data_IF_880533371757
#
_entry.id   IF_880533371757
#
_cell.length_a   1.000
_cell.length_b   1.000
_cell.length_c   1.000
_cell.angle_alpha   90.00
_cell.angle_beta   90.00
_cell.angle_gamma   90.00
#
_symmetry.space_group_name_H-M   'P 1'
#
loop_
_entity.id
_entity.type
_entity.pdbx_description
1 polymer ?
#
# COMPACT_ATOMS: atom_id res chain seq x y z
N UNK A 1 -31.82 12.05 -30.56
CA UNK A 1 -32.07 10.59 -29.90
C UNK A 1 -31.24 10.15 -30.88
N UNK A 2 -29.73 9.84 -30.24
CA UNK A 2 -28.58 9.08 -31.57
C UNK A 2 -28.60 8.01 -30.57
N UNK A 3 -28.78 6.54 -31.10
CA UNK A 3 -28.60 5.43 -30.78
C UNK A 3 -27.30 5.06 -30.91
N UNK A 4 -26.64 4.92 -29.83
CA UNK A 4 -25.06 4.35 -29.55
C UNK A 4 -24.82 3.04 -29.75
N UNK A 5 -24.72 2.04 -30.65
CA UNK A 5 -24.72 0.66 -31.24
C UNK A 5 -23.77 0.30 -29.79
N UNK A 6 -24.29 -0.49 -28.94
CA UNK A 6 -23.53 -1.54 -27.99
C UNK A 6 -23.28 -2.53 -28.77
N UNK A 7 -22.10 -2.78 -28.79
CA UNK A 7 -21.24 -4.09 -29.26
C UNK A 7 -21.37 -4.95 -28.65
N UNK A 8 -22.60 -6.34 -28.38
CA UNK A 8 -22.52 -7.40 -27.56
C UNK A 8 -21.32 -8.39 -28.43
N UNK A 9 -20.75 -8.44 -27.42
CA UNK A 9 -19.78 -9.71 -27.66
C UNK A 9 -19.78 -11.05 -26.63
N UNK A 10 -20.32 -11.92 -27.23
CA UNK A 10 -20.35 -13.05 -26.94
C UNK A 10 -19.37 -13.85 -26.21
N UNK A 11 -20.27 -14.57 -25.38
CA UNK A 11 -19.42 -15.62 -24.63
C UNK A 11 -19.63 -16.82 -25.25
N UNK A 12 -18.50 -17.51 -25.94
CA UNK A 12 -18.21 -18.46 -26.40
C UNK A 12 -16.90 -19.00 -27.01
N UNK A 13 -15.89 -19.10 -25.60
CA UNK A 13 -14.95 -20.75 -25.75
C UNK A 13 -14.42 -20.61 -24.65
N UNK A 14 -15.30 -21.96 -24.37
CA UNK A 14 -14.64 -22.95 -23.20
C UNK A 14 -14.15 -24.23 -24.44
N UNK A 15 -13.51 -25.00 -24.34
CA UNK A 15 -12.68 -26.63 -24.35
C UNK A 15 -12.55 -26.27 -25.94
N UNK A 16 -11.10 -26.58 -25.70
CA UNK A 16 -10.25 -27.58 -26.78
C UNK A 16 -8.35 -26.76 -26.45
N UNK A 17 -8.08 -27.45 -25.98
CA UNK A 17 -6.81 -27.63 -25.86
C UNK A 17 -6.25 -28.22 -24.52
N UNK A 18 -6.61 -29.21 -24.42
CA UNK A 18 -5.79 -30.48 -23.88
C UNK A 18 -5.58 -31.16 -25.22
N UNK A 19 -3.83 -31.23 -24.98
CA UNK A 19 -3.16 -32.16 -25.25
C UNK A 19 -1.37 -31.82 -24.89
N UNK A 20 -0.53 -32.11 -25.04
CA UNK A 20 0.82 -32.20 -25.52
C UNK A 20 1.95 -31.30 -24.43
N UNK A 21 2.74 -31.93 -23.59
CA UNK A 21 3.32 -32.80 -22.99
C UNK A 21 3.50 -32.72 -21.57
N UNK A 22 2.86 -34.19 -20.85
CA UNK A 22 3.97 -34.31 -19.55
C UNK A 22 5.20 -34.42 -19.74
N UNK A 23 6.30 -33.73 -19.17
CA UNK A 23 7.55 -34.42 -18.61
C UNK A 23 7.87 -34.73 -17.12
N UNK A 24 6.82 -35.86 -16.63
CA UNK A 24 7.51 -36.03 -15.02
C UNK A 24 8.71 -36.77 -15.64
N UNK A 25 9.55 -36.33 -14.90
CA UNK A 25 10.44 -37.98 -14.49
C UNK A 25 12.09 -37.19 -13.46
N UNK A 26 12.05 -37.35 -12.15
CA UNK A 26 12.75 -37.72 -11.37
C UNK A 26 13.59 -35.82 -10.57
N UNK A 27 13.59 -37.05 -9.59
CA UNK A 27 14.18 -36.30 -8.08
C UNK A 27 13.74 -36.33 -6.83
N UNK A 28 13.80 -37.51 -6.15
CA UNK A 28 13.07 -37.56 -4.63
C UNK A 28 14.24 -36.66 -3.69
N UNK A 29 14.30 -36.27 -3.02
CA UNK A 29 15.04 -35.39 -1.73
C UNK A 29 13.79 -35.42 -0.76
N UNK A 30 14.26 -36.48 0.36
CA UNK A 30 13.84 -36.72 1.56
C UNK A 30 13.52 -35.86 2.59
N UNK A 31 12.54 -35.77 3.47
CA UNK A 31 11.70 -35.12 4.42
C UNK A 31 12.66 -34.39 5.21
N UNK A 32 13.11 -33.23 5.75
CA UNK A 32 12.85 -33.00 7.27
C UNK A 32 11.25 -32.23 7.55
N UNK A 33 10.40 -33.02 8.32
CA UNK A 33 9.90 -32.47 8.62
C UNK A 33 9.24 -31.96 9.79
N UNK A 34 10.39 -30.94 10.05
CA UNK A 34 10.14 -30.19 11.00
C UNK A 34 9.43 -28.87 10.57
N UNK A 35 8.33 -29.32 11.10
CA UNK A 35 7.56 -28.17 10.93
C UNK A 35 7.91 -27.16 11.82
N UNK A 36 8.34 -25.97 10.74
CA UNK A 36 9.31 -24.72 11.69
C UNK A 36 8.01 -23.95 11.82
N UNK A 37 7.37 -23.84 13.09
CA UNK A 37 6.69 -22.90 13.54
C UNK A 37 7.39 -21.38 13.39
N UNK A 38 7.75 -21.01 11.87
CA UNK A 38 7.85 -19.73 11.45
C UNK A 38 7.09 -19.26 11.19
N UNK A 39 5.88 -18.82 12.59
CA UNK A 39 5.12 -17.95 12.61
C UNK A 39 5.90 -16.86 12.55
N UNK A 40 5.88 -15.56 11.53
CA UNK A 40 6.38 -14.41 11.47
C UNK A 40 5.78 -13.50 12.87
N UNK A 41 6.29 -13.61 14.16
CA UNK A 41 6.03 -12.59 15.28
C UNK A 41 7.04 -11.36 15.43
N UNK A 42 6.31 -10.13 15.63
CA UNK A 42 7.04 -9.20 15.87
C UNK A 42 7.58 -9.21 17.01
N UNK A 43 9.13 -8.90 17.29
CA UNK A 43 10.04 -9.60 18.45
C UNK A 43 10.82 -8.24 19.10
N UNK A 44 10.50 -6.96 18.18
CA UNK A 44 11.09 -5.62 18.58
C UNK A 44 10.69 -5.38 20.02
N UNK A 45 10.92 -3.73 19.89
CA UNK A 45 10.88 -2.72 20.75
C UNK A 45 9.28 -2.28 20.90
N UNK A 46 8.29 -2.87 22.03
CA UNK A 46 7.15 -2.49 21.81
C UNK A 46 6.72 -1.38 22.30
N UNK A 47 8.08 -0.61 23.02
CA UNK A 47 7.17 0.25 23.76
C UNK A 47 7.68 2.13 22.88
N UNK A 48 7.08 2.68 23.15
CA UNK A 48 7.08 4.23 22.77
C UNK A 48 8.77 4.92 21.98
N UNK A 49 8.81 5.27 21.07
CA UNK A 49 10.33 5.19 20.05
C UNK A 49 10.60 7.07 20.86
N UNK A 50 11.42 6.91 21.55
CA UNK A 50 12.69 8.14 21.83
C UNK A 50 12.77 8.89 20.76
N UNK A 51 11.96 9.89 19.56
CA UNK A 51 13.05 10.40 18.31
C UNK A 51 13.99 11.23 18.77
N UNK A 52 14.98 10.64 18.00
CA UNK A 52 16.48 11.67 17.97
C UNK A 52 16.76 12.45 16.93
N UNK A 53 17.80 13.27 16.56
CA UNK A 53 18.24 13.22 15.33
C UNK A 53 19.06 12.36 14.44
N UNK A 54 19.61 11.35 15.05
CA UNK A 54 20.23 9.98 14.30
C UNK A 54 18.91 9.01 14.13
N UNK A 55 17.29 9.34 14.35
CA UNK A 55 16.79 8.14 14.81
C UNK A 55 15.08 8.42 13.64
N UNK A 56 15.43 10.06 13.44
CA UNK A 56 14.14 10.63 12.80
C UNK A 56 13.92 10.78 11.71
N UNK A 57 15.01 10.53 10.43
CA UNK A 57 14.80 10.11 9.69
C UNK A 57 14.00 8.80 9.01
N UNK A 58 14.68 7.90 9.45
CA UNK A 58 14.24 6.30 9.59
C UNK A 58 12.99 5.73 10.47
N UNK A 59 12.51 6.55 11.12
CA UNK A 59 11.41 6.26 11.84
C UNK A 59 10.50 6.96 11.65
N UNK A 60 10.59 8.18 10.40
CA UNK A 60 9.70 8.80 9.54
C UNK A 60 9.26 8.19 7.92
N UNK A 61 10.10 8.08 7.50
CA UNK A 61 10.25 6.78 6.29
C UNK A 61 9.31 6.14 6.39
N UNK A 62 9.93 4.95 7.80
CA UNK A 62 9.80 3.83 7.92
C UNK A 62 7.96 3.67 8.47
N UNK A 63 7.59 4.84 8.96
CA UNK A 63 5.95 5.14 9.33
C UNK A 63 5.50 5.93 8.11
N UNK A 64 5.86 6.48 7.27
CA UNK A 64 5.14 6.71 6.03
C UNK A 64 4.90 5.91 5.14
N UNK A 65 5.85 4.75 4.76
CA UNK A 65 5.50 3.42 3.57
C UNK A 65 4.83 2.66 4.67
N UNK A 66 4.59 2.26 6.64
CA UNK A 66 4.56 0.89 6.69
C UNK A 66 5.92 -0.26 6.43
N UNK A 67 6.83 0.39 5.75
CA UNK A 67 7.96 -0.85 5.16
C UNK A 67 9.50 -0.66 5.69
N UNK A 68 10.28 -1.80 5.91
CA UNK A 68 11.53 -1.48 6.03
C UNK A 68 12.57 -0.43 5.75
N UNK A 69 13.72 -0.25 6.18
CA UNK A 69 14.36 0.95 6.44
C UNK A 69 15.05 0.70 4.64
N UNK A 70 15.14 -0.22 4.25
CA UNK A 70 15.88 -0.54 3.05
C UNK A 70 14.76 -0.73 1.63
N UNK A 71 13.56 -0.76 1.81
CA UNK A 71 12.49 -0.37 1.21
C UNK A 71 12.42 0.89 0.82
N UNK A 72 13.41 1.75 0.38
CA UNK A 72 13.48 3.07 -0.29
C UNK A 72 12.71 2.88 -0.86
N UNK A 73 11.73 4.65 -0.64
CA UNK A 73 11.30 5.40 -1.43
C UNK A 73 12.43 6.05 -2.36
N UNK A 74 12.42 6.75 -3.60
CA UNK A 74 13.64 7.62 -3.61
C UNK A 74 13.00 8.72 -3.65
N UNK A 75 12.62 9.53 -2.19
CA UNK A 75 12.72 10.45 -1.62
C UNK A 75 14.34 10.87 -1.03
N UNK A 76 14.93 10.13 -1.39
CA UNK A 76 16.61 10.46 -1.28
C UNK A 76 17.70 9.40 -1.56
N UNK A 77 17.31 8.45 -3.12
CA UNK A 77 18.03 7.48 -4.07
C UNK A 77 17.84 7.58 -5.02
N UNK A 78 18.69 7.85 -5.99
CA UNK A 78 18.99 7.72 -7.42
C UNK A 78 18.81 5.77 -7.92
N UNK A 79 17.46 6.58 -8.05
CA UNK A 79 17.05 5.36 -8.91
C UNK A 79 16.23 5.98 -10.67
N UNK A 80 17.03 5.91 -11.57
CA UNK A 80 16.73 6.15 -13.10
C UNK A 80 16.00 5.24 -13.72
N UNK A 81 14.91 4.58 -13.21
CA UNK A 81 14.09 3.79 -13.49
C UNK A 81 12.89 4.61 -14.28
N UNK A 82 12.90 4.21 -15.75
CA UNK A 82 11.69 4.69 -16.69
C UNK A 82 10.51 4.20 -16.45
N UNK A 83 9.71 4.68 -15.55
CA UNK A 83 8.17 4.12 -15.59
C UNK A 83 7.16 4.50 -16.57
N UNK A 84 7.38 4.06 -17.60
CA UNK A 84 6.04 3.59 -18.68
C UNK A 84 5.00 4.47 -17.88
N UNK A 85 4.37 5.59 -17.94
CA UNK A 85 3.00 5.71 -17.72
C UNK A 85 1.93 5.15 -18.52
N UNK A 86 1.11 4.31 -17.64
CA UNK A 86 0.11 3.98 -17.92
C UNK A 86 -1.31 4.79 -17.59
N UNK A 87 -2.28 5.35 -18.15
CA UNK A 87 -3.36 6.69 -18.32
C UNK A 87 -4.78 6.33 -17.17
N UNK A 88 -4.36 5.21 -16.39
CA UNK A 88 -5.16 4.96 -15.01
C UNK A 88 -4.32 5.33 -13.77
N UNK A 89 -5.09 5.88 -13.00
CA UNK A 89 -4.99 7.12 -12.09
C UNK A 89 -3.86 6.19 -11.31
N UNK A 90 -2.71 5.50 -11.10
CA UNK A 90 -1.56 4.70 -10.60
C UNK A 90 -0.67 5.97 -10.13
N UNK A 91 -0.89 6.21 -8.83
CA UNK A 91 -0.36 7.70 -8.09
C UNK A 91 0.98 6.54 -7.48
N UNK A 92 2.37 6.96 -7.35
CA UNK A 92 2.96 6.08 -6.85
C UNK A 92 3.08 5.56 -5.30
N UNK A 93 1.67 6.71 -4.77
CA UNK A 93 1.64 6.10 -3.17
C UNK A 93 1.15 4.86 -3.51
N UNK A 94 -0.19 4.09 -4.66
CA UNK A 94 -0.28 2.91 -4.45
C UNK A 94 0.45 1.73 -5.21
N UNK A 95 1.89 2.06 -5.58
CA UNK A 95 3.00 1.66 -5.89
C UNK A 95 3.55 0.79 -4.05
N UNK A 96 3.36 1.68 -3.27
CA UNK A 96 3.85 0.89 -2.36
C UNK A 96 2.76 -0.18 -1.55
N UNK A 97 1.84 -0.61 -2.19
CA UNK A 97 0.57 -1.02 -2.05
C UNK A 97 0.21 -2.00 -3.09
N UNK A 98 1.44 -2.76 -3.75
CA UNK A 98 1.70 -3.62 -5.12
C UNK A 98 -0.02 -4.33 -5.51
N UNK A 99 -0.06 -4.96 -4.21
CA UNK A 99 -1.23 -6.17 -4.30
C UNK A 99 -2.48 -5.37 -4.29
N UNK A 100 -2.66 -4.18 -3.56
CA UNK A 100 -4.33 -3.28 -4.05
C UNK A 100 -4.28 -2.71 -5.14
N UNK A 101 -3.29 -1.86 -5.60
CA UNK A 101 -3.17 -1.66 -7.07
C UNK A 101 -3.69 -2.46 -8.47
N UNK A 102 -3.56 -3.48 -8.07
CA UNK A 102 -4.08 -4.80 -9.25
C UNK A 102 -5.69 -4.81 -9.10
N UNK A 103 -6.04 -4.76 -7.88
CA UNK A 103 -7.20 -5.42 -7.07
C UNK A 103 -8.45 -4.47 -7.59
N UNK A 104 -7.58 -2.78 -7.54
CA UNK A 104 -8.81 -1.91 -7.96
C UNK A 104 -8.60 -1.39 -9.49
N UNK A 105 -7.68 -2.06 -10.43
CA UNK A 105 -7.96 -2.22 -11.58
C UNK A 105 -8.97 -3.13 -12.68
N UNK A 106 -8.89 -4.05 -11.71
CA UNK A 106 -9.61 -5.09 -12.22
C UNK A 106 -11.28 -4.71 -11.82
N UNK A 107 -11.80 -4.01 -10.57
CA UNK A 107 -12.72 -3.34 -10.40
C UNK A 107 -12.98 -2.13 -11.38
N UNK A 108 -12.28 -1.31 -11.62
CA UNK A 108 -12.81 -0.54 -12.99
C UNK A 108 -12.62 -1.09 -14.33
N UNK A 109 -12.04 -2.21 -14.07
CA UNK A 109 -11.89 -2.94 -15.92
C UNK A 109 -13.44 -3.68 -15.43
N UNK A 110 -14.23 -4.58 -14.70
CA UNK A 110 -15.26 -5.33 -14.27
C UNK A 110 -16.21 -3.86 -14.42
N UNK A 111 -16.98 -3.07 -13.82
CA UNK A 111 -17.33 -2.13 -13.79
C UNK A 111 -17.77 -1.73 -15.63
N UNK A 112 -16.45 -1.54 -16.21
CA UNK A 112 -16.88 -1.18 -17.91
C UNK A 112 -17.24 -1.75 -18.30
N UNK A 113 -16.94 -3.38 -17.78
CA UNK A 113 -18.20 -4.57 -18.58
C UNK A 113 -19.31 -4.64 -18.58
N UNK A 114 -19.74 -4.26 -17.25
CA UNK A 114 -21.69 -4.48 -16.68
C UNK A 114 -22.38 -3.35 -17.12
N UNK A 115 -21.72 -2.51 -18.01
CA UNK A 115 -22.50 -1.78 -18.57
C UNK A 115 -24.33 -2.43 -19.20
N UNK A 116 -24.42 -3.41 -18.99
CA UNK A 116 -25.99 -4.19 -19.36
C UNK A 116 -26.27 -4.62 -18.23
N UNK A 117 -27.12 -3.27 -17.65
CA UNK A 117 -27.52 -3.97 -15.95
C UNK A 117 -28.85 -4.22 -16.04
N UNK A 118 -28.78 -5.13 -15.44
CA UNK A 118 -29.82 -5.79 -14.59
C UNK A 118 -29.91 -5.32 -12.90
N UNK A 119 -30.41 -4.29 -12.29
CA UNK A 119 -30.20 -3.94 -11.14
C UNK A 119 -30.24 -5.18 -9.72
N UNK A 120 -29.85 -4.61 -8.79
CA UNK A 120 -29.78 -5.20 -7.65
C UNK A 120 -29.20 -6.35 -7.07
N UNK A 121 -27.44 -6.55 -7.19
CA UNK A 121 -27.14 -7.10 -6.20
C UNK A 121 -25.64 -6.73 -5.72
N UNK A 122 -25.23 -7.02 -4.82
CA UNK A 122 -23.84 -6.55 -3.82
C UNK A 122 -23.12 -7.77 -4.71
N UNK A 123 -21.94 -7.46 -5.80
CA UNK A 123 -20.83 -8.65 -6.45
C UNK A 123 -20.27 -8.83 -5.68
N UNK A 124 -19.64 -10.01 -4.95
CA UNK A 124 -18.28 -10.41 -4.45
C UNK A 124 -17.34 -11.28 -5.23
N UNK A 125 -16.10 -10.25 -5.23
CA UNK A 125 -14.88 -10.83 -6.39
C UNK A 125 -14.13 -11.26 -5.29
N UNK A 126 -13.30 -12.37 -5.62
CA UNK A 126 -11.86 -13.00 -5.08
C UNK A 126 -10.51 -13.05 -5.80
N UNK A 127 -9.55 -13.02 -5.04
CA UNK A 127 -8.48 -13.43 -6.06
C UNK A 127 -7.42 -13.55 -5.59
N UNK A 128 -6.29 -14.79 -5.15
CA UNK A 128 -5.58 -14.86 -4.94
C UNK A 128 -4.02 -14.50 -5.88
N UNK A 129 -3.09 -13.77 -4.83
CA UNK A 129 -2.29 -13.57 -5.74
C UNK A 129 -0.77 -14.10 -4.99
N UNK A 130 -0.13 -15.04 -5.85
CA UNK A 130 1.19 -15.82 -5.43
C UNK A 130 2.54 -14.78 -5.22
N UNK A 131 2.95 -15.06 -4.22
CA UNK A 131 4.39 -14.22 -3.95
C UNK A 131 5.29 -14.84 -4.90
N UNK A 132 6.02 -14.05 -5.35
CA UNK A 132 7.05 -14.32 -6.41
C UNK A 132 8.50 -15.75 -5.21
N UNK A 133 8.55 -15.34 -4.08
CA UNK A 133 9.39 -16.14 -3.00
C UNK A 133 8.37 -17.40 -2.03
N UNK A 134 7.32 -17.24 -2.75
CA UNK A 134 6.38 -17.95 -1.62
C UNK A 134 5.27 -17.55 -0.75
N UNK A 135 3.99 -18.02 -0.14
CA UNK A 135 3.04 -17.47 0.30
C UNK A 135 1.76 -17.27 -0.54
N UNK A 136 1.22 -16.46 -0.12
CA UNK A 136 -0.44 -15.74 -1.16
C UNK A 136 -0.59 -14.52 -0.37
N UNK A 137 -1.12 -13.45 -1.15
CA UNK A 137 -2.11 -12.81 -0.59
C UNK A 137 -3.39 -12.67 -1.38
N UNK A 138 -4.68 -12.99 -0.72
CA UNK A 138 -5.85 -12.57 -1.13
C UNK A 138 -6.98 -11.62 -0.83
N UNK A 139 -7.10 -11.47 -2.03
CA UNK A 139 -8.28 -9.80 -2.01
C UNK A 139 -9.53 -10.32 -2.08
N UNK A 140 -10.88 -9.65 -1.27
CA UNK A 140 -11.79 -9.81 -1.25
C UNK A 140 -12.42 -8.48 -1.75
N UNK A 141 -13.40 -8.03 -2.41
CA UNK A 141 -13.97 -7.16 -2.72
C UNK A 141 -15.50 -7.08 -2.97
N UNK A 142 -16.55 -6.02 -1.80
CA UNK A 142 -17.99 -6.41 -2.25
C UNK A 142 -18.45 -4.70 -3.08
N UNK A 143 -18.62 -4.95 -4.32
CA UNK A 143 -19.12 -3.82 -4.90
C UNK A 143 -20.65 -3.55 -4.99
N UNK A 144 -21.19 -2.68 -4.39
CA UNK A 144 -22.68 -1.91 -4.97
C UNK A 144 -22.62 -1.43 -6.03
N UNK A 145 -23.35 -1.94 -7.15
CA UNK A 145 -23.30 -1.75 -8.38
C UNK A 145 -24.71 -0.17 -8.17
N UNK A 146 -25.57 -0.59 -7.48
CA UNK A 146 -26.27 0.74 -7.32
C UNK A 146 -26.10 2.14 -6.84
N UNK A 147 -24.77 2.13 -6.45
CA UNK A 147 -24.51 3.38 -5.73
C UNK A 147 -22.60 3.75 -5.95
N UNK A 148 -22.15 2.55 -6.15
CA UNK A 148 -20.42 2.72 -6.46
C UNK A 148 -19.82 2.21 -5.18
N UNK A 149 -20.38 2.01 -3.94
CA UNK A 149 -20.12 1.91 -3.18
C UNK A 149 -19.04 0.73 -2.58
N UNK A 150 -17.87 0.42 -2.28
CA UNK A 150 -17.14 -0.55 -2.68
C UNK A 150 -17.00 -0.93 -0.64
N UNK A 151 -16.19 -2.36 -0.85
CA UNK A 151 -15.72 -2.35 0.55
C UNK A 151 -15.08 -3.62 0.61
N UNK A 152 -13.72 -4.02 1.14
CA UNK A 152 -13.25 -5.28 1.45
C UNK A 152 -11.57 -5.31 2.28
N UNK A 153 -10.87 -6.76 1.84
CA UNK A 153 -9.89 -6.29 2.47
C UNK A 153 -8.50 -7.27 2.22
N UNK A 154 -7.34 -6.99 1.73
CA UNK A 154 -6.36 -7.93 1.48
C UNK A 154 -5.95 -8.73 2.80
N UNK A 155 -5.56 -10.44 2.33
CA UNK A 155 -5.00 -11.05 3.76
C UNK A 155 -3.70 -11.85 3.03
N UNK A 156 -2.65 -11.45 3.74
CA UNK A 156 -1.19 -11.72 3.72
C UNK A 156 -0.92 -12.75 4.30
N UNK A 157 -0.90 -14.01 3.84
CA UNK A 157 -0.13 -14.97 4.43
C UNK A 157 0.95 -15.51 3.99
N UNK A 158 2.14 -15.02 4.90
CA UNK A 158 3.17 -15.47 4.05
C UNK A 158 3.54 -14.71 3.12
N UNK A 159 2.88 -13.77 2.51
CA UNK A 159 2.95 -13.06 1.00
C UNK A 159 4.42 -12.53 1.06
N UNK A 160 5.31 -13.51 -0.19
CA UNK A 160 6.97 -12.77 -0.24
C UNK A 160 6.89 -12.60 -1.40
N UNK A 161 7.79 -11.21 -1.36
CA UNK A 161 7.85 -10.22 -2.62
C UNK A 161 9.58 -9.57 -2.20
N UNK A 162 10.84 -10.04 -3.46
CA UNK A 162 11.47 -9.54 -3.14
C UNK A 162 12.30 -9.69 -1.77
N UNK A 163 12.76 -10.36 -1.32
CA UNK A 163 13.15 -11.01 -0.08
C UNK A 163 12.27 -10.53 1.50
N UNK A 164 11.07 -9.89 1.25
CA UNK A 164 10.15 -9.22 1.78
C UNK A 164 9.07 -10.34 2.69
N UNK A 165 8.50 -10.60 3.71
CA UNK A 165 7.74 -11.45 3.90
C UNK A 165 6.32 -10.86 4.42
N UNK A 166 4.99 -10.54 3.85
CA UNK A 166 4.28 -9.84 4.43
C UNK A 166 2.95 -10.66 5.40
N UNK A 167 2.72 -10.56 6.50
CA UNK A 167 1.76 -11.27 7.11
C UNK A 167 0.81 -10.58 7.69
N UNK A 168 -0.30 -10.49 7.66
CA UNK A 168 -1.65 -9.51 7.92
C UNK A 168 -2.98 -8.63 6.72
N UNK A 169 -3.70 -8.35 7.39
CA UNK A 169 -4.30 -7.96 6.95
C UNK A 169 -4.66 -6.30 6.01
N UNK A 170 -5.05 -5.86 5.49
CA UNK A 170 -5.91 -4.47 5.08
C UNK A 170 -6.92 -4.11 4.76
N UNK A 171 -7.81 -3.63 5.26
CA UNK A 171 -9.08 -3.65 4.94
C UNK A 171 -9.29 -2.26 4.11
N UNK A 172 -10.16 -2.14 2.88
CA UNK A 172 -10.61 -0.97 2.26
C UNK A 172 -11.84 -0.78 2.24
N UNK A 173 -12.28 0.48 2.23
CA UNK A 173 -13.81 1.02 1.45
C UNK A 173 -13.73 2.25 0.91
N UNK A 174 -14.48 2.40 -0.04
CA UNK A 174 -14.59 3.71 -0.81
C UNK A 174 -15.43 3.56 -1.69
N UNK A 175 -15.94 4.49 -2.65
CA UNK A 175 -16.49 5.05 -3.46
C UNK A 175 -15.61 5.17 -5.08
N UNK A 176 -16.69 5.34 -6.26
CA UNK A 176 -17.08 5.36 -7.36
C UNK A 176 -17.63 5.99 -7.98
N UNK A 177 -17.82 7.00 -8.68
CA UNK A 177 -18.41 7.67 -9.58
C UNK A 177 -18.92 6.93 -11.02
N UNK A 178 -20.70 6.68 -10.87
CA UNK A 178 -20.74 5.10 -11.81
C UNK A 178 -20.81 5.95 -13.29
N UNK A 179 -21.11 7.34 -13.40
CA UNK A 179 -21.23 7.97 -14.65
C UNK A 179 -19.91 8.34 -15.31
N UNK A 180 -19.24 8.58 -14.34
CA UNK A 180 -17.63 8.78 -14.89
C UNK A 180 -16.46 7.63 -15.06
N UNK A 181 -17.34 6.44 -14.15
CA UNK A 181 -16.34 5.43 -13.49
C UNK A 181 -14.97 5.95 -13.00
N UNK A 182 -14.68 7.52 -12.32
CA UNK A 182 -13.65 7.81 -11.57
C UNK A 182 -13.68 7.63 -10.12
N UNK A 183 -12.73 6.89 -9.46
CA UNK A 183 -12.34 6.65 -7.93
C UNK A 183 -12.76 7.77 -7.30
N UNK A 184 -13.51 8.15 -6.58
CA UNK A 184 -13.86 9.07 -5.48
C UNK A 184 -13.05 9.15 -4.39
N UNK A 185 -12.75 8.00 -3.93
CA UNK A 185 -12.37 7.98 -2.59
C UNK A 185 -11.73 6.60 -2.01
N UNK A 186 -10.74 5.82 -1.42
CA UNK A 186 -10.97 5.52 -1.21
C UNK A 186 -9.76 5.15 1.25
N UNK A 187 -10.34 4.60 1.73
CA UNK A 187 -10.18 4.27 3.01
C UNK A 187 -9.50 3.25 3.78
N UNK A 188 -8.32 2.89 3.74
CA UNK A 188 -7.88 1.71 4.26
C UNK A 188 -7.20 1.89 6.09
N UNK A 189 -7.40 0.54 6.29
CA UNK A 189 -6.87 0.17 7.49
C UNK A 189 -5.90 -1.32 8.09
N UNK A 190 -4.68 -0.87 8.22
CA UNK A 190 -3.92 -1.57 7.98
C UNK A 190 -3.46 -2.34 9.33
N UNK A 191 -3.10 -3.63 9.23
CA UNK A 191 -2.61 -4.29 10.60
C UNK A 191 -2.02 -5.41 9.72
N UNK A 192 -0.81 -5.28 10.36
CA UNK A 192 0.36 -5.83 9.66
C UNK A 192 1.70 -6.70 9.58
N UNK A 193 2.49 -7.47 9.59
CA UNK A 193 3.79 -7.51 9.54
C UNK A 193 4.84 -7.66 8.73
N UNK A 194 5.89 -7.36 8.47
CA UNK A 194 7.04 -6.75 7.42
C UNK A 194 8.19 -7.53 8.11
N UNK A 195 8.55 -8.71 7.49
CA UNK A 195 10.19 -9.39 8.03
C UNK A 195 10.73 -9.25 6.41
N UNK A 196 11.92 -8.72 6.97
CA UNK A 196 12.94 -8.60 5.89
C UNK A 196 13.76 -9.57 6.17
N UNK A 197 14.00 -9.89 4.91
CA UNK A 197 14.43 -11.62 5.35
C UNK A 197 16.12 -11.34 5.01
N UNK A 198 16.65 -10.68 4.66
CA UNK A 198 18.29 -10.27 4.60
C UNK A 198 18.35 -10.08 6.00
N UNK A 199 17.60 -9.04 6.72
CA UNK A 199 18.55 -8.68 8.38
C UNK A 199 17.39 -9.53 8.61
N UNK A 200 16.33 -10.79 8.71
CA UNK A 200 15.57 -10.82 9.93
C UNK A 200 14.65 -10.22 10.68
N UNK A 201 14.65 -8.86 10.77
CA UNK A 201 13.64 -8.30 11.27
C UNK A 201 12.88 -7.69 11.12
N UNK A 202 11.48 -7.61 11.95
CA UNK A 202 10.19 -7.62 11.56
C UNK A 202 9.92 -6.16 11.92
N UNK A 203 8.91 -5.61 10.94
CA UNK A 203 8.55 -4.04 11.51
C UNK A 203 7.02 -4.78 11.54
N UNK A 204 6.11 -3.90 12.19
CA UNK A 204 4.34 -3.44 12.69
C UNK A 204 3.91 -2.83 12.32
N UNK A 205 2.92 -2.74 11.31
CA UNK A 205 1.48 -2.10 11.52
C UNK A 205 0.59 -2.39 11.86
N UNK A 206 0.20 -1.32 13.03
CA UNK A 206 -1.12 -1.85 13.78
C UNK A 206 -2.15 -0.41 13.78
N UNK A 207 -3.63 -0.86 13.29
CA UNK A 207 -4.35 -0.07 13.06
C UNK A 207 -4.21 1.47 12.59
N UNK A 208 -2.92 1.64 11.57
CA UNK A 208 -2.50 2.93 10.64
C UNK A 208 -3.52 2.90 9.57
N UNK A 209 -4.67 4.30 9.88
CA UNK A 209 -5.44 4.46 8.77
C UNK A 209 -5.28 5.24 7.59
N UNK A 210 -5.45 5.43 6.61
CA UNK A 210 -5.26 5.78 5.23
C UNK A 210 -5.97 6.35 4.49
N UNK A 211 -6.29 7.74 3.97
CA UNK A 211 -7.60 8.17 3.26
C UNK A 211 -6.55 8.89 2.22
N UNK A 212 -7.31 8.29 0.72
CA UNK A 212 -7.12 9.20 -0.57
C UNK A 212 -8.23 10.19 -0.98
N UNK A 213 -8.15 10.98 -1.33
CA UNK A 213 -9.65 11.39 -1.99
C UNK A 213 -8.71 12.49 -3.28
N UNK A 214 -9.54 11.24 -4.65
CA UNK A 214 -9.15 11.85 -5.94
C UNK A 214 -9.95 13.01 -6.41
N UNK A 215 -9.68 13.84 -7.38
CA UNK A 215 -9.87 15.20 -7.30
C UNK A 215 -9.56 14.97 -9.21
N UNK A 216 -10.33 16.04 -10.21
CA UNK A 216 -10.19 15.93 -11.51
C UNK A 216 -8.66 16.21 -12.04
N UNK A 217 -7.46 16.19 -11.41
CA UNK A 217 -6.17 17.11 -11.61
C UNK A 217 -5.16 16.59 -10.71
N UNK A 218 -5.80 15.97 -9.41
CA UNK A 218 -5.03 15.82 -7.98
C UNK A 218 -5.70 14.49 -7.34
N UNK A 219 -4.56 13.92 -5.86
CA UNK A 219 -4.80 13.21 -5.31
C UNK A 219 -4.31 13.94 -3.79
N UNK A 220 -5.56 13.73 -2.63
CA UNK A 220 -5.00 14.59 -1.67
C UNK A 220 -5.08 12.96 -0.65
N UNK A 221 -3.81 12.48 -0.23
CA UNK A 221 -3.58 11.83 0.98
C UNK A 221 -3.65 11.68 2.38
N UNK A 222 -4.23 11.70 2.95
CA UNK A 222 -3.90 11.53 4.83
C UNK A 222 -3.90 10.50 5.79
N UNK A 223 -2.34 10.16 6.40
CA UNK A 223 -2.47 9.10 7.54
C UNK A 223 -2.99 9.43 8.73
N UNK A 224 -3.61 8.56 9.37
CA UNK A 224 -4.17 8.93 11.00
C UNK A 224 -4.20 7.47 11.52
N UNK A 225 -3.72 8.02 13.07
CA UNK A 225 -3.81 7.19 13.96
C UNK A 225 -2.74 5.77 13.72
N UNK A 226 -3.29 4.60 15.12
CA UNK A 226 -2.47 3.82 14.86
C UNK A 226 -1.12 3.64 15.51
N UNK A 227 -0.36 3.13 15.02
CA UNK A 227 1.25 2.66 15.43
C UNK A 227 2.25 1.94 14.16
N UNK A 228 3.14 2.63 13.74
CA UNK A 228 4.25 2.14 13.42
C UNK A 228 5.24 1.53 13.97
N UNK A 229 5.90 -0.32 14.22
CA UNK A 229 6.83 -0.39 15.27
C UNK A 229 8.17 -0.78 14.24
N UNK A 230 9.20 0.01 14.78
CA UNK A 230 10.41 -0.36 14.40
C UNK A 230 11.08 -1.17 15.04
N UNK A 231 11.96 -2.38 14.62
CA UNK A 231 12.47 -3.32 15.73
C UNK A 231 13.49 -2.87 16.77
N UNK A 232 14.02 -1.98 16.32
CA UNK A 232 15.16 -0.93 16.89
C UNK A 232 14.84 -0.02 17.49
N UNK A 233 14.15 0.51 17.32
CA UNK A 233 13.60 1.71 18.41
C UNK A 233 12.31 1.85 18.75
N UNK A 234 11.58 1.26 18.50
CA UNK A 234 10.17 0.90 19.43
C UNK A 234 9.06 1.78 18.42
N UNK A 235 7.85 2.38 18.74
CA UNK A 235 6.57 2.39 18.07
C UNK A 235 6.53 3.89 17.98
N UNK A 236 5.93 4.46 17.02
CA UNK A 236 5.37 6.25 16.76
C UNK A 236 4.15 5.87 16.37
N UNK A 237 3.56 7.19 16.57
CA UNK A 237 1.70 7.27 16.18
C UNK A 237 2.22 8.34 15.34
N UNK A 238 1.68 8.11 13.64
CA UNK A 238 1.96 8.53 12.56
C UNK A 238 0.29 9.23 12.15
N UNK A 239 0.87 10.78 12.11
CA UNK A 239 -0.20 11.81 11.73
C UNK A 239 0.06 12.67 10.57
N UNK A 240 -0.97 12.97 9.69
CA UNK A 240 -1.15 14.00 8.48
C UNK A 240 -1.48 15.51 9.71
N UNK A 241 -0.48 16.08 9.13
CA UNK A 241 -0.86 18.03 9.33
C UNK A 241 -1.47 18.11 8.35
N UNK A 242 -1.17 18.34 7.63
CA UNK A 242 -1.45 18.45 6.20
C UNK A 242 -1.91 17.54 5.00
N UNK A 243 -2.59 17.11 4.06
CA UNK A 243 -2.43 16.02 3.57
C UNK A 243 -1.65 16.16 2.13
N UNK A 244 -1.53 15.03 1.96
CA UNK A 244 -0.28 15.20 0.80
C UNK A 244 -1.22 15.19 -0.62
N UNK A 245 -0.57 16.75 -1.28
CA UNK A 245 -1.51 16.66 -2.47
C UNK A 245 -0.51 15.92 -3.50
N UNK A 246 -1.21 15.17 -4.83
CA UNK A 246 -0.03 14.46 -5.61
C UNK A 246 -0.71 14.91 -6.65
N UNK A 247 -0.47 15.68 -7.70
CA UNK A 247 -1.03 15.73 -9.39
C UNK A 247 -0.63 14.78 -10.23
N UNK A 248 -1.81 14.83 -11.23
CA UNK A 248 -1.60 13.80 -11.99
C UNK A 248 -0.39 13.77 -12.98
N UNK A 249 0.51 12.68 -13.21
CA UNK A 249 1.66 12.32 -13.58
C UNK A 249 3.33 12.89 -12.91
N UNK A 250 2.82 13.42 -11.83
CA UNK A 250 3.67 13.52 -10.78
C UNK A 250 3.99 12.32 -9.82
N UNK A 251 5.69 12.21 -9.87
CA UNK A 251 6.20 11.34 -9.25
C UNK A 251 5.83 10.76 -7.67
N UNK A 252 5.51 11.97 -7.18
CA UNK A 252 6.00 12.19 -5.59
C UNK A 252 4.88 13.44 -5.79
N UNK A 253 4.47 13.43 -3.90
CA UNK A 253 3.44 14.19 -3.85
C UNK A 253 4.43 15.83 -4.06
N UNK A 254 3.46 17.21 -4.47
CA UNK A 254 3.91 18.45 -4.65
C UNK A 254 4.14 19.12 -3.27
N UNK A 255 3.11 18.74 -2.52
CA UNK A 255 3.19 19.64 -0.87
C UNK A 255 1.96 18.57 0.02
N UNK A 256 2.95 18.77 0.70
CA UNK A 256 1.98 18.07 2.75
C UNK A 256 2.78 18.12 4.20
N UNK A 257 2.38 17.84 4.92
CA UNK A 257 2.81 17.56 5.93
C UNK A 257 2.13 16.33 7.10
N UNK A 258 3.81 15.47 7.31
CA UNK A 258 3.18 14.64 8.29
C UNK A 258 4.26 14.50 9.32
N UNK A 259 3.51 13.91 10.10
CA UNK A 259 4.03 13.78 11.53
C UNK A 259 4.39 12.84 12.37
N UNK A 260 5.49 12.36 13.06
CA UNK A 260 5.14 11.29 13.73
C UNK A 260 5.78 11.80 15.50
N UNK A 261 4.82 10.93 16.15
CA UNK A 261 5.16 11.39 17.48
C UNK A 261 5.33 10.18 18.44
N UNK A 262 6.91 10.16 19.56
CA UNK A 262 7.85 9.13 20.01
C UNK A 262 6.81 9.26 21.40
N UNK A 263 8.11 9.19 22.31
CA UNK A 263 8.13 9.08 23.63
C UNK A 263 8.27 10.46 24.30
N UNK A 264 8.22 10.92 25.32
CA UNK A 264 8.36 12.31 26.10
C UNK A 264 7.90 13.29 24.88
N UNK A 265 6.78 12.78 23.79
CA UNK A 265 6.41 13.65 22.91
C UNK A 265 7.62 14.07 21.99
N UNK A 266 8.94 13.60 21.42
CA UNK A 266 9.10 13.76 20.43
C UNK A 266 8.89 13.40 19.07
N UNK A 267 8.63 14.40 18.42
CA UNK A 267 8.54 14.62 17.11
C UNK A 267 9.13 14.06 16.24
N UNK A 268 8.97 13.87 14.88
CA UNK A 268 9.55 14.27 13.90
C UNK A 268 8.76 14.74 12.78
N UNK A 269 8.74 15.21 11.77
CA UNK A 269 8.10 16.17 11.09
C UNK A 269 8.60 15.96 9.33
N UNK A 270 7.94 15.36 8.27
CA UNK A 270 8.25 15.78 7.02
C UNK A 270 7.69 16.76 6.17
N UNK A 271 7.93 17.59 5.86
CA UNK A 271 7.32 18.80 5.22
C UNK A 271 7.90 18.53 3.45
N UNK A 272 6.34 18.45 2.76
CA UNK A 272 7.04 18.75 1.38
C UNK A 272 6.71 19.91 0.65
N UNK A 273 8.02 20.43 0.26
CA UNK A 273 7.66 22.09 -0.45
C UNK A 273 7.85 21.72 -2.15
N UNK A 274 7.96 20.99 -2.33
CA UNK A 274 7.82 20.71 -3.83
C UNK A 274 7.93 19.19 -4.43
N UNK A 275 8.12 18.75 -5.49
CA UNK A 275 8.16 16.93 -6.33
C UNK A 275 9.30 17.07 -5.88
N UNK A 276 10.74 18.31 -5.80
CA UNK A 276 11.99 17.43 -5.39
C UNK A 276 12.20 18.70 -4.57
N UNK A 277 11.70 19.05 -3.03
CA UNK A 277 11.91 19.75 -2.15
C UNK A 277 11.26 18.80 -0.89
N UNK A 278 11.92 18.16 -0.24
CA UNK A 278 11.59 17.52 1.00
C UNK A 278 12.45 18.01 1.97
N UNK A 279 11.60 18.10 2.92
CA UNK A 279 12.30 18.39 4.43
C UNK A 279 12.35 17.59 5.62
N UNK A 280 12.57 17.00 6.63
CA UNK A 280 12.50 16.72 7.80
C UNK A 280 13.31 17.18 8.83
N UNK A 281 12.67 17.65 9.67
CA UNK A 281 12.78 18.02 10.89
C UNK A 281 12.78 17.16 12.21
N UNK A 282 12.87 17.23 13.47
CA UNK A 282 13.35 16.81 14.52
C UNK A 282 13.08 17.32 16.05
N UNK A 283 12.12 17.23 16.79
CA UNK A 283 12.24 18.48 18.34
C UNK A 283 12.28 16.88 19.01
N UNK A 284 13.36 16.71 19.40
CA UNK A 284 14.04 15.59 20.18
C UNK A 284 14.12 15.00 21.54
N UNK A 285 13.59 16.73 22.25
CA UNK A 285 13.00 16.39 23.67
C UNK A 285 11.55 16.94 24.01
N UNK A 286 10.84 17.29 22.93
CA UNK A 286 9.51 17.21 23.03
C UNK A 286 8.65 18.51 23.79
N UNK A 287 9.78 19.58 24.04
CA UNK A 287 9.38 21.06 24.18
C UNK A 287 8.67 21.66 23.33
N UNK A 288 8.32 21.31 21.48
CA UNK A 288 7.67 21.80 20.73
C UNK A 288 8.32 22.73 20.01
N UNK A 289 10.38 22.76 19.62
CA UNK A 289 10.92 23.39 19.02
C UNK A 289 11.26 22.54 18.33
N UNK A 290 11.92 22.36 17.11
CA UNK A 290 12.57 21.62 16.29
C UNK A 290 14.02 22.18 16.27
N UNK A 291 14.74 21.51 16.81
CA UNK A 291 16.36 21.72 16.78
C UNK A 291 17.03 21.10 16.03
N UNK A 292 16.65 20.04 14.87
CA UNK A 292 17.14 19.47 13.56
C UNK A 292 16.46 19.20 12.66
N UNK A 293 17.07 19.42 11.32
CA UNK A 293 17.03 19.39 10.27
C UNK A 293 17.59 18.71 9.44
N UNK A 294 17.40 17.61 8.73
CA UNK A 294 18.00 17.48 7.69
C UNK A 294 18.75 18.42 6.68
N UNK A 295 18.12 19.60 6.40
CA UNK A 295 18.23 20.50 5.46
C UNK A 295 17.26 19.94 4.25
N UNK A 296 17.22 20.33 2.81
CA UNK A 296 16.71 20.31 2.13
C UNK A 296 16.84 18.60 1.19
N UNK A 297 16.12 17.92 0.75
CA UNK A 297 16.83 16.76 0.41
C UNK A 297 16.52 16.62 -0.58
N UNK A 298 16.74 16.83 -1.60
CA UNK A 298 17.20 16.56 -3.21
C UNK A 298 18.14 17.51 -3.79
#
# INVERSE_FOLDING_TARGET
MNSILVVRNTRLVLTMLSTLLLIACGGGGSGDGGASDSTVRYTGIAENAAITEQSAETLINGAYMGMPDDATIPISTHSTAEVRAVPSIQTNASQNFLPLSGAFKDVTAYLSTVHEIQPQTVQTESEVIYGSCGGSATITIHIDDSNGDFNGAMQSNDYCESNTIIIGTISFSGSIDLDTLEQNSINTVSNYLVKDNNTGKVYKVENISMSLITFASYVEMSIQGGRYYHPDYGYVVPETVQPFVQYIGDIMPSSGEFTITGAQQSQAKLTVHSINDVEITADADGDGVFEWSSGNLY
#
